data_IF_898928736728
#
_entry.id   IF_898928736728
#
_cell.length_a   1.000
_cell.length_b   1.000
_cell.length_c   1.000
_cell.angle_alpha   90.00
_cell.angle_beta   90.00
_cell.angle_gamma   90.00
#
_symmetry.space_group_name_H-M   'P 1'
#
loop_
_entity.id
_entity.type
_entity.pdbx_description
1 polymer ?
#
# COMPACT_ATOMS: atom_id res chain seq x y z
N UNK A 1 -13.62 23.69 -2.47
CA UNK A 1 -12.88 22.22 -2.48
C UNK A 1 -14.46 21.38 -1.84
N UNK A 2 -14.57 20.03 -2.62
CA UNK A 2 -15.91 19.13 -2.31
C UNK A 2 -15.98 19.12 -0.78
N UNK A 3 -17.19 19.25 0.06
CA UNK A 3 -17.19 18.68 1.44
C UNK A 3 -17.24 17.32 1.34
N UNK A 4 -16.43 16.97 2.69
CA UNK A 4 -15.92 15.69 3.19
C UNK A 4 -17.71 15.03 3.43
N UNK A 5 -18.01 13.48 2.81
CA UNK A 5 -19.54 13.28 3.17
C UNK A 5 -19.65 12.24 4.84
N UNK A 6 -19.83 12.42 5.89
CA UNK A 6 -19.77 11.86 6.81
C UNK A 6 -21.36 11.06 6.80
N UNK A 7 -21.45 9.70 7.47
CA UNK A 7 -22.30 8.60 7.33
C UNK A 7 -22.35 8.75 9.25
N UNK A 8 -23.59 9.58 9.74
CA UNK A 8 -23.68 9.41 11.61
C UNK A 8 -24.59 8.50 11.71
N UNK A 9 -24.22 7.37 12.36
CA UNK A 9 -24.93 6.26 12.73
C UNK A 9 -24.95 5.83 14.45
N UNK A 10 -26.38 5.72 15.31
CA UNK A 10 -27.06 6.07 16.36
C UNK A 10 -28.38 5.95 16.39
N UNK A 11 -28.93 5.39 17.37
CA UNK A 11 -30.13 4.68 17.69
C UNK A 11 -30.63 5.60 18.44
N UNK A 12 -29.97 6.41 19.02
CA UNK A 12 -30.26 7.65 20.01
C UNK A 12 -30.34 8.56 18.89
N UNK A 13 -31.77 9.32 19.29
CA UNK A 13 -31.95 10.39 18.09
C UNK A 13 -31.86 11.68 18.53
N UNK A 14 -31.51 11.74 20.02
CA UNK A 14 -31.05 12.99 20.98
C UNK A 14 -29.54 13.33 20.50
N UNK A 15 -28.99 12.14 21.02
CA UNK A 15 -27.21 12.42 20.23
C UNK A 15 -26.97 12.48 18.41
N UNK A 16 -27.92 11.79 18.36
CA UNK A 16 -27.72 11.74 16.56
C UNK A 16 -27.54 13.32 15.99
N UNK A 17 -28.87 13.74 16.69
CA UNK A 17 -28.88 15.33 16.21
C UNK A 17 -27.75 16.06 17.10
N UNK A 18 -27.24 16.45 18.03
CA UNK A 18 -26.58 17.22 18.50
C UNK A 18 -25.19 16.64 17.62
N UNK A 19 -25.01 15.49 17.85
CA UNK A 19 -23.41 15.67 16.78
C UNK A 19 -23.71 15.73 15.34
N UNK A 20 -24.65 15.81 14.84
CA UNK A 20 -25.19 16.33 13.23
C UNK A 20 -25.11 17.38 13.21
N UNK A 21 -25.51 18.47 13.58
CA UNK A 21 -25.66 19.70 13.89
C UNK A 21 -24.46 20.65 13.74
N UNK A 22 -22.80 19.77 14.95
CA UNK A 22 -21.67 19.94 15.63
C UNK A 22 -20.84 19.93 13.96
N UNK A 23 -21.33 18.55 13.59
CA UNK A 23 -20.30 18.17 12.51
C UNK A 23 -20.45 19.02 11.10
N UNK A 24 -22.25 19.11 10.80
CA UNK A 24 -22.34 20.29 9.65
C UNK A 24 -21.80 21.69 10.02
N UNK A 25 -21.63 22.03 11.07
CA UNK A 25 -20.92 23.40 11.51
C UNK A 25 -19.77 23.27 11.34
N UNK A 26 -18.78 22.39 11.44
CA UNK A 26 -17.53 22.20 11.22
C UNK A 26 -17.74 21.99 9.94
N UNK A 27 -17.96 21.73 9.14
CA UNK A 27 -18.02 22.01 7.44
C UNK A 27 -18.43 20.78 7.19
N UNK A 28 -18.61 19.84 7.33
CA UNK A 28 -18.85 18.23 6.27
C UNK A 28 -20.43 17.98 6.14
N UNK A 29 -20.47 17.33 5.41
CA UNK A 29 -21.53 17.25 4.33
C UNK A 29 -22.15 15.88 5.36
N UNK A 30 -23.00 15.91 6.50
CA UNK A 30 -23.66 14.81 7.02
C UNK A 30 -25.05 14.35 6.83
N UNK A 31 -24.76 12.90 6.74
CA UNK A 31 -26.06 12.23 6.57
C UNK A 31 -26.20 11.04 7.61
N UNK A 32 -27.68 11.22 8.03
CA UNK A 32 -27.93 10.57 9.65
C UNK A 32 -28.64 9.27 9.30
N UNK A 33 -28.49 8.02 9.61
CA UNK A 33 -28.81 6.91 9.95
C UNK A 33 -29.21 6.12 11.69
N UNK A 34 -30.70 5.86 11.78
CA UNK A 34 -30.85 5.63 13.08
C UNK A 34 -30.67 4.03 13.52
N UNK A 35 -30.02 3.17 11.78
CA UNK A 35 -29.81 1.92 12.27
C UNK A 35 -28.91 1.27 11.46
N UNK A 36 -27.98 -0.40 11.62
CA UNK A 36 -27.04 -0.59 10.47
C UNK A 36 -27.76 -0.62 9.41
N UNK A 37 -29.44 -1.40 9.17
CA UNK A 37 -29.49 -1.52 8.06
C UNK A 37 -29.50 -0.52 7.09
N UNK A 38 -30.24 1.19 7.75
CA UNK A 38 -30.41 1.91 6.95
C UNK A 38 -29.15 2.53 6.14
N UNK A 39 -28.00 2.25 7.18
CA UNK A 39 -26.78 2.65 7.01
C UNK A 39 -26.02 2.21 5.64
N UNK A 40 -26.50 0.67 5.64
CA UNK A 40 -25.97 -0.33 4.29
C UNK A 40 -26.56 0.26 3.15
N UNK A 41 -28.10 0.71 3.31
CA UNK A 41 -29.03 1.35 2.49
C UNK A 41 -28.47 2.42 1.36
N UNK A 42 -27.82 3.16 2.55
CA UNK A 42 -27.47 4.37 2.04
C UNK A 42 -26.00 4.11 1.62
N UNK A 43 -25.04 3.60 2.23
CA UNK A 43 -23.88 3.44 1.49
C UNK A 43 -24.07 2.66 -0.09
N UNK A 44 -24.80 1.71 -0.02
CA UNK A 44 -25.45 0.78 -1.55
C UNK A 44 -25.53 2.09 -2.64
N UNK A 45 -26.06 3.40 -2.46
CA UNK A 45 -26.83 3.99 -3.15
C UNK A 45 -25.25 4.94 -3.55
N UNK A 46 -24.99 5.86 -2.53
CA UNK A 46 -23.03 6.46 -2.72
C UNK A 46 -22.03 6.05 -1.82
N UNK A 47 -21.20 6.76 -2.23
CA UNK A 47 -19.69 6.40 -1.63
C UNK A 47 -20.23 7.36 -0.25
N UNK A 48 -19.63 7.20 0.92
CA UNK A 48 -19.05 8.06 2.04
C UNK A 48 -17.70 7.73 2.59
N UNK A 49 -16.65 9.15 2.89
CA UNK A 49 -15.45 9.07 3.08
C UNK A 49 -15.58 8.15 4.81
N UNK A 50 -16.13 8.84 5.37
CA UNK A 50 -16.29 8.40 7.22
C UNK A 50 -17.50 7.89 7.59
N UNK A 51 -17.64 6.83 8.57
CA UNK A 51 -18.74 6.17 8.98
C UNK A 51 -18.34 6.53 10.33
N UNK A 52 -19.22 7.25 11.01
CA UNK A 52 -19.07 7.18 12.76
C UNK A 52 -20.37 6.14 13.08
N UNK A 53 -20.18 5.47 13.95
CA UNK A 53 -21.77 4.03 14.20
C UNK A 53 -21.12 4.15 15.61
N UNK A 54 -22.14 4.03 16.46
CA UNK A 54 -22.52 3.51 17.89
C UNK A 54 -22.33 2.10 17.67
N UNK A 55 -21.30 1.09 18.43
CA UNK A 55 -21.26 0.24 19.38
C UNK A 55 -22.50 -0.72 19.18
N UNK A 56 -23.52 -0.22 20.29
CA UNK A 56 -24.71 -0.98 20.43
C UNK A 56 -25.88 -0.20 19.87
N UNK A 57 -26.58 -1.06 18.92
CA UNK A 57 -27.01 -0.77 18.33
C UNK A 57 -28.10 -1.99 18.28
N UNK A 58 -29.76 -1.66 18.38
CA UNK A 58 -30.70 -2.71 17.89
C UNK A 58 -30.63 -3.39 16.92
N UNK A 59 -30.70 -4.63 16.79
CA UNK A 59 -30.89 -5.65 15.57
C UNK A 59 -29.29 -6.17 15.49
N UNK A 60 -28.56 -5.20 13.93
CA UNK A 60 -27.17 -5.30 14.12
C UNK A 60 -26.41 -4.24 14.52
N UNK A 61 -25.38 -4.87 15.30
CA UNK A 61 -24.42 -4.14 16.17
C UNK A 61 -23.46 -3.36 15.33
N UNK A 62 -22.93 -2.35 16.04
CA UNK A 62 -21.73 -1.40 14.84
C UNK A 62 -20.99 -2.26 14.87
N UNK A 63 -20.33 -3.22 15.23
CA UNK A 63 -19.21 -4.13 15.12
C UNK A 63 -19.15 -5.01 13.80
N UNK A 64 -20.82 -5.76 13.90
CA UNK A 64 -20.84 -6.49 12.57
C UNK A 64 -21.34 -5.30 11.69
N UNK A 65 -21.96 -3.94 11.63
CA UNK A 65 -21.91 -2.67 10.53
C UNK A 65 -20.62 -2.93 9.71
N UNK A 66 -19.76 -2.41 11.43
CA UNK A 66 -18.33 -2.21 10.59
C UNK A 66 -17.35 -3.51 9.98
N UNK A 67 -17.79 -4.68 10.37
CA UNK A 67 -17.51 -6.07 9.60
C UNK A 67 -17.35 -5.94 7.98
N UNK A 68 -19.36 -5.74 7.89
CA UNK A 68 -19.85 -5.74 6.49
C UNK A 68 -19.36 -4.12 5.72
N UNK A 69 -19.12 -3.31 6.30
CA UNK A 69 -18.21 -2.10 5.61
C UNK A 69 -16.90 -2.34 4.97
N UNK A 70 -16.10 -3.19 5.88
CA UNK A 70 -14.87 -3.42 5.58
C UNK A 70 -15.20 -4.75 4.32
N UNK A 71 -15.30 -5.33 4.24
CA UNK A 71 -15.73 -6.43 3.38
C UNK A 71 -16.31 -5.72 1.91
N UNK A 72 -17.43 -4.70 2.57
CA UNK A 72 -18.00 -3.88 0.41
C UNK A 72 -17.71 -2.86 0.59
N UNK A 73 -16.83 -2.09 1.21
CA UNK A 73 -16.71 -0.91 1.22
C UNK A 73 -15.29 -0.53 1.99
N UNK A 74 -14.21 -1.13 1.15
CA UNK A 74 -12.88 -1.40 2.14
C UNK A 74 -12.07 0.27 2.21
N UNK A 75 -12.67 1.08 1.56
CA UNK A 75 -12.09 2.93 1.43
C UNK A 75 -12.95 3.24 2.32
N UNK A 76 -14.11 3.03 2.58
CA UNK A 76 -15.25 3.37 4.06
C UNK A 76 -13.88 3.40 5.44
N UNK A 77 -13.61 4.78 5.99
CA UNK A 77 -13.39 4.92 7.17
C UNK A 77 -14.39 4.45 8.09
N UNK A 78 -14.04 3.90 9.00
CA UNK A 78 -15.33 3.35 10.31
C UNK A 78 -14.61 4.09 11.64
N UNK A 79 -15.15 4.75 11.98
CA UNK A 79 -14.82 5.06 13.65
C UNK A 79 -16.14 4.66 14.47
N UNK A 80 -15.86 4.19 16.01
CA UNK A 80 -16.80 3.34 16.43
C UNK A 80 -16.78 4.22 17.94
N UNK A 81 -18.11 4.55 18.08
CA UNK A 81 -18.59 5.52 19.45
C UNK A 81 -19.10 4.59 20.27
N UNK A 82 -18.62 4.00 21.55
CA UNK A 82 -19.28 3.31 22.68
C UNK A 82 -19.50 4.04 24.00
N UNK A 83 -20.37 3.42 24.75
CA UNK A 83 -20.99 3.80 25.86
C UNK A 83 -19.98 3.43 27.20
N UNK A 84 -19.43 2.18 26.73
CA UNK A 84 -18.77 1.25 27.81
C UNK A 84 -17.54 1.32 26.64
N UNK A 85 -16.56 2.09 27.26
CA UNK A 85 -15.47 2.21 27.08
C UNK A 85 -14.31 0.51 27.67
N UNK A 86 -14.76 -0.63 27.74
CA UNK A 86 -13.96 -1.34 28.14
C UNK A 86 -12.38 -1.89 27.26
N UNK A 87 -11.52 -1.94 27.75
CA UNK A 87 -10.14 -2.30 27.15
C UNK A 87 -10.49 -3.67 25.86
N UNK A 88 -11.76 -4.28 26.45
CA UNK A 88 -11.68 -5.91 25.52
C UNK A 88 -12.79 -5.47 24.37
N UNK A 89 -13.75 -4.27 24.45
CA UNK A 89 -14.61 -3.67 23.23
C UNK A 89 -13.83 -2.74 22.17
N UNK A 90 -13.15 -2.05 22.80
CA UNK A 90 -11.79 -1.52 21.95
C UNK A 90 -11.00 -2.10 21.41
N UNK A 91 -10.58 -2.97 21.86
CA UNK A 91 -9.75 -4.45 21.05
C UNK A 91 -10.81 -4.94 20.03
N UNK A 92 -11.53 -5.45 20.14
CA UNK A 92 -12.33 -5.81 19.77
C UNK A 92 -12.79 -5.25 18.38
N UNK A 93 -12.85 -3.67 18.37
CA UNK A 93 -13.15 -3.02 17.24
C UNK A 93 -12.16 -2.75 16.46
N UNK A 94 -11.26 -2.61 16.79
CA UNK A 94 -9.68 -2.07 16.51
C UNK A 94 -9.43 -3.44 15.63
N UNK A 95 -9.44 -4.67 16.34
CA UNK A 95 -8.95 -5.73 15.31
C UNK A 95 -9.74 -5.90 14.05
N UNK A 96 -11.28 -5.97 14.16
CA UNK A 96 -12.15 -5.55 13.34
C UNK A 96 -11.85 -4.50 12.14
N UNK A 97 -10.94 -4.38 12.44
CA UNK A 97 -10.43 -2.78 11.10
C UNK A 97 -10.98 -1.61 11.59
N UNK A 98 -11.64 -1.08 12.46
CA UNK A 98 -12.31 0.10 12.86
C UNK A 98 -10.96 1.22 12.78
N UNK A 99 -10.78 2.53 12.39
CA UNK A 99 -9.77 3.39 12.44
C UNK A 99 -9.67 3.73 13.47
N UNK A 100 -10.65 4.24 14.59
CA UNK A 100 -10.42 4.15 15.76
C UNK A 100 -12.17 3.91 16.63
N UNK A 101 -11.94 4.39 17.92
CA UNK A 101 -12.85 4.25 18.60
C UNK A 101 -13.05 5.56 19.76
N UNK A 102 -14.13 5.89 20.01
CA UNK A 102 -14.67 7.05 21.02
C UNK A 102 -15.48 6.90 22.14
N UNK A 103 -15.20 7.55 23.36
CA UNK A 103 -16.10 7.14 24.21
C UNK A 103 -16.85 7.96 24.45
N UNK A 104 -18.27 7.60 24.74
CA UNK A 104 -19.32 8.28 25.18
C UNK A 104 -19.26 8.94 26.50
N UNK A 105 -19.56 9.79 27.01
CA UNK A 105 -20.06 11.45 26.06
C UNK A 105 -18.84 11.76 25.09
N UNK A 106 -19.11 11.85 24.06
CA UNK A 106 -18.32 12.13 22.69
C UNK A 106 -17.55 13.63 22.88
N UNK A 107 -16.71 14.26 23.28
CA UNK A 107 -15.53 15.16 23.37
C UNK A 107 -15.65 15.98 22.04
N UNK A 108 -16.14 17.13 21.40
CA UNK A 108 -16.38 17.84 20.53
C UNK A 108 -14.53 17.63 20.03
N UNK A 109 -13.66 17.78 20.74
CA UNK A 109 -12.08 18.76 19.89
C UNK A 109 -11.76 17.21 20.07
N UNK A 110 -11.74 16.49 21.18
CA UNK A 110 -11.47 14.56 20.37
C UNK A 110 -11.89 14.09 18.87
N UNK A 111 -13.31 14.48 18.92
CA UNK A 111 -14.32 13.52 17.70
C UNK A 111 -13.10 15.00 16.25
N UNK A 112 -13.18 15.63 16.31
CA UNK A 112 -12.08 16.68 15.61
C UNK A 112 -11.38 16.22 15.50
N UNK A 113 -10.45 16.16 16.38
CA UNK A 113 -9.35 15.99 15.99
C UNK A 113 -8.79 14.33 15.37
N UNK A 114 -9.49 13.82 15.73
CA UNK A 114 -9.83 12.01 15.34
C UNK A 114 -11.10 12.29 13.96
N UNK A 115 -11.52 12.98 13.48
CA UNK A 115 -12.18 12.76 12.06
C UNK A 115 -10.58 14.13 11.47
N UNK A 116 -10.03 14.53 12.10
CA UNK A 116 -9.20 15.39 10.62
C UNK A 116 -7.96 14.21 10.44
N UNK A 117 -7.71 13.71 11.70
CA UNK A 117 -6.34 12.42 11.55
C UNK A 117 -6.95 11.56 10.25
N UNK A 118 -8.07 10.77 10.42
CA UNK A 118 -9.02 9.97 9.76
C UNK A 118 -9.09 10.66 8.08
N UNK A 119 -9.85 11.52 8.12
CA UNK A 119 -9.89 12.63 6.77
C UNK A 119 -8.25 12.49 6.26
N UNK A 120 -7.26 12.83 6.76
CA UNK A 120 -6.01 12.99 6.13
C UNK A 120 -5.52 11.35 5.87
N UNK A 121 -5.76 10.94 6.50
CA UNK A 121 -5.10 9.08 5.99
C UNK A 121 -5.77 8.90 4.70
N UNK A 122 -7.33 9.37 4.93
CA UNK A 122 -7.56 8.94 2.95
C UNK A 122 -7.57 9.66 2.27
N UNK A 123 -7.13 11.03 2.47
CA UNK A 123 -6.66 11.55 1.44
C UNK A 123 -4.66 11.15 0.68
N UNK A 124 -4.31 10.72 1.66
CA UNK A 124 -2.59 10.26 1.41
C UNK A 124 -3.45 8.77 0.55
N UNK A 125 -3.84 7.82 1.28
CA UNK A 125 -4.30 6.75 0.71
C UNK A 125 -5.57 7.18 -1.23
N UNK A 126 -6.11 8.19 -1.13
CA UNK A 126 -6.60 7.97 -2.69
C UNK A 126 -4.74 9.02 -3.08
N UNK A 127 -3.98 9.51 -2.69
CA UNK A 127 -3.21 10.31 -3.41
C UNK A 127 -2.08 9.22 -4.27
N UNK A 128 -1.74 8.50 -2.83
CA UNK A 128 -0.99 6.86 -3.70
C UNK A 128 -1.74 6.41 -4.58
N UNK A 129 -3.18 6.01 -4.38
CA UNK A 129 -3.70 5.11 -5.30
C UNK A 129 -3.88 5.71 -7.01
N UNK A 130 -3.64 7.41 -6.60
CA UNK A 130 -3.85 8.10 -8.21
C UNK A 130 -2.82 7.81 -8.64
N UNK A 131 -1.82 8.43 -8.09
CA UNK A 131 0.12 8.13 -8.67
C UNK A 131 0.25 6.42 -8.87
N UNK A 132 -0.26 5.60 -8.08
CA UNK A 132 -0.06 4.24 -8.84
C UNK A 132 -0.88 3.93 -10.00
N UNK A 133 -2.03 4.53 -10.07
CA UNK A 133 -2.98 4.65 -11.11
C UNK A 133 -2.03 5.10 -12.54
N UNK A 134 -1.67 6.55 -12.32
CA UNK A 134 -0.87 7.38 -12.97
C UNK A 134 0.66 6.35 -13.71
N UNK A 135 1.01 5.28 -12.90
CA UNK A 135 2.34 4.62 -12.88
C UNK A 135 1.73 3.89 -13.95
N UNK A 136 0.43 2.92 -13.62
CA UNK A 136 0.14 2.15 -14.57
C UNK A 136 -0.15 2.38 -16.28
N UNK A 137 -0.95 3.26 -15.89
CA UNK A 137 -1.48 3.94 -17.57
C UNK A 137 -0.05 4.06 -18.19
N UNK A 138 0.62 5.23 -17.51
CA UNK A 138 2.42 5.18 -18.18
C UNK A 138 3.15 4.12 -18.78
N UNK A 139 2.96 2.79 -18.01
CA UNK A 139 4.20 2.00 -18.09
C UNK A 139 2.79 0.49 -18.54
N UNK A 140 1.83 0.72 -18.94
CA UNK A 140 1.00 -0.52 -19.87
C UNK A 140 1.87 -1.00 -21.00
N UNK A 141 1.66 -2.08 -21.50
CA UNK A 141 2.37 -2.92 -23.02
C UNK A 141 1.47 -1.64 -23.79
N UNK A 142 0.68 -1.29 -23.65
CA UNK A 142 0.12 -0.53 -25.07
C UNK A 142 0.45 0.75 -25.38
N UNK A 143 1.83 1.07 -24.11
CA UNK A 143 2.00 2.56 -24.60
C UNK A 143 4.13 2.33 -25.05
N UNK A 144 4.30 1.34 -25.22
CA UNK A 144 5.36 0.37 -25.92
C UNK A 144 5.09 0.99 -27.74
N UNK A 145 5.58 1.88 -28.01
CA UNK A 145 5.88 2.64 -29.85
C UNK A 145 6.25 1.39 -30.49
N UNK A 146 5.55 0.58 -30.90
CA UNK A 146 6.38 -0.15 -32.57
C UNK A 146 5.30 -0.49 -33.12
N UNK A 147 5.40 -1.52 -34.11
CA UNK A 147 4.54 -2.53 -34.79
C UNK A 147 5.48 -3.38 -35.40
N UNK A 148 6.54 -4.01 -35.20
CA UNK A 148 7.19 -4.38 -36.06
C UNK A 148 6.92 -6.21 -35.39
N UNK A 149 6.84 -7.44 -36.01
CA UNK A 149 6.38 -8.38 -35.48
C UNK A 149 7.11 -8.66 -34.61
N UNK A 150 8.82 -8.97 -34.88
CA UNK A 150 9.68 -9.23 -33.50
C UNK A 150 9.29 -8.37 -32.23
N UNK A 151 8.58 -7.07 -31.84
CA UNK A 151 8.38 -5.95 -31.00
C UNK A 151 7.45 -7.04 -30.76
N UNK A 152 6.14 -7.24 -31.12
CA UNK A 152 5.02 -7.81 -31.19
C UNK A 152 5.18 -9.15 -30.35
N UNK A 153 5.75 -10.05 -30.78
CA UNK A 153 6.33 -11.06 -30.03
C UNK A 153 7.08 -10.94 -28.81
N UNK A 154 7.92 -9.97 -28.51
CA UNK A 154 8.40 -9.84 -27.29
C UNK A 154 7.44 -9.28 -26.37
N UNK A 155 6.76 -8.33 -27.05
CA UNK A 155 5.18 -7.74 -25.70
C UNK A 155 4.48 -9.58 -25.36
N UNK A 156 4.24 -9.99 -26.33
CA UNK A 156 3.35 -11.02 -25.72
C UNK A 156 4.12 -11.96 -25.09
N UNK A 157 5.42 -12.46 -25.15
CA UNK A 157 6.47 -13.20 -24.29
C UNK A 157 6.23 -11.95 -22.61
N UNK A 158 6.69 -10.85 -22.73
CA UNK A 158 6.62 -10.33 -21.65
C UNK A 158 5.23 -10.11 -20.78
N UNK A 159 4.19 -10.57 -21.46
CA UNK A 159 3.05 -10.62 -20.66
C UNK A 159 2.41 -11.67 -20.12
N UNK A 160 3.12 -12.63 -20.70
CA UNK A 160 2.29 -14.28 -20.09
C UNK A 160 3.99 -14.34 -19.09
N UNK A 161 5.08 -13.53 -19.19
CA UNK A 161 6.10 -14.17 -18.08
C UNK A 161 6.00 -13.07 -17.07
N UNK A 162 4.88 -11.52 -17.01
CA UNK A 162 4.10 -11.03 -15.66
C UNK A 162 3.47 -11.71 -15.13
N UNK A 163 2.55 -12.68 -15.59
CA UNK A 163 2.03 -13.14 -14.73
C UNK A 163 2.22 -14.42 -13.94
N UNK A 164 3.66 -14.28 -14.03
CA UNK A 164 4.42 -15.33 -13.18
C UNK A 164 5.59 -14.84 -12.54
N UNK A 165 5.75 -15.45 -11.18
CA UNK A 165 7.18 -15.36 -10.85
C UNK A 165 8.49 -15.59 -11.34
N UNK A 166 8.57 -15.86 -11.98
CA UNK A 166 9.62 -16.48 -12.85
C UNK A 166 10.79 -15.35 -13.23
N UNK A 167 12.23 -15.59 -12.82
CA UNK A 167 13.58 -14.66 -13.28
C UNK A 167 13.34 -14.84 -14.56
N UNK A 168 13.44 -13.11 -14.99
CA UNK A 168 13.73 -12.93 -16.70
C UNK A 168 14.88 -12.34 -16.91
N UNK A 169 15.16 -12.64 -17.95
CA UNK A 169 16.69 -11.96 -18.69
C UNK A 169 15.92 -11.55 -20.16
N UNK A 170 16.32 -10.15 -19.61
CA UNK A 170 16.24 -9.11 -20.83
C UNK A 170 17.00 -8.69 -21.76
N UNK A 171 17.77 -9.53 -23.01
CA UNK A 171 18.38 -9.07 -24.05
C UNK A 171 18.26 -8.08 -25.10
N UNK A 172 19.40 -6.91 -25.17
CA UNK A 172 19.47 -5.85 -26.23
C UNK A 172 20.63 -5.25 -26.06
N UNK A 173 20.69 -4.36 -27.48
CA UNK A 173 21.43 -3.34 -27.32
C UNK A 173 21.08 -2.23 -26.09
N UNK A 174 21.82 -1.45 -26.20
CA UNK A 174 22.14 0.15 -25.68
C UNK A 174 20.48 0.78 -26.45
N UNK A 175 20.11 1.23 -25.60
CA UNK A 175 18.49 2.37 -25.49
C UNK A 175 18.00 1.71 -26.58
N UNK A 176 17.48 0.59 -26.36
CA UNK A 176 16.35 -0.53 -27.74
C UNK A 176 14.91 -0.09 -26.31
N UNK A 177 15.41 0.18 -24.86
CA UNK A 177 13.87 0.31 -24.58
C UNK A 177 13.45 -0.81 -23.11
N UNK A 178 14.92 -1.86 -22.99
CA UNK A 178 14.66 -2.32 -22.21
C UNK A 178 14.27 -2.22 -20.67
N UNK A 179 14.59 -1.12 -19.66
CA UNK A 179 14.34 -0.94 -18.53
C UNK A 179 12.39 -0.13 -19.14
N UNK A 180 12.16 0.40 -19.89
CA UNK A 180 10.80 0.22 -20.39
C UNK A 180 9.78 -0.79 -19.97
N UNK A 181 10.59 -1.98 -21.12
CA UNK A 181 10.14 -3.18 -21.30
C UNK A 181 9.91 -4.10 -19.51
N UNK A 182 11.04 -3.72 -18.70
CA UNK A 182 11.06 -4.19 -17.45
C UNK A 182 10.02 -3.53 -16.51
N UNK A 183 9.53 -2.42 -17.00
CA UNK A 183 8.72 -1.34 -15.82
C UNK A 183 7.86 -1.79 -16.55
N UNK A 184 7.48 -2.29 -18.00
CA UNK A 184 5.82 -2.66 -18.46
C UNK A 184 5.60 -4.10 -17.77
N UNK A 185 6.25 -4.83 -17.77
CA UNK A 185 6.20 -6.22 -17.02
C UNK A 185 6.37 -6.11 -15.31
N UNK A 186 6.73 -5.03 -14.74
CA UNK A 186 6.28 -4.76 -13.80
C UNK A 186 4.50 -4.83 -13.46
N UNK A 187 4.40 -3.36 -13.70
CA UNK A 187 3.24 -3.07 -13.45
C UNK A 187 2.06 -3.32 -14.45
N UNK A 188 2.01 -4.23 -15.08
CA UNK A 188 1.24 -5.82 -15.75
C UNK A 188 1.23 -6.98 -14.82
N UNK A 189 2.22 -7.10 -13.63
CA UNK A 189 2.42 -8.37 -12.75
C UNK A 189 1.55 -8.01 -11.64
N UNK A 190 1.57 -9.64 -10.81
CA UNK A 190 0.47 -9.54 -9.87
C UNK A 190 1.21 -8.78 -8.93
N UNK A 191 3.07 -8.24 -8.58
CA UNK A 191 3.36 -7.53 -7.69
C UNK A 191 2.98 -6.31 -8.11
N UNK A 192 2.72 -5.35 -9.03
CA UNK A 192 2.43 -3.81 -9.37
C UNK A 192 2.08 -2.74 -8.22
N UNK A 193 1.75 -3.72 -7.11
CA UNK A 193 1.55 -2.67 -5.88
C UNK A 193 2.03 -3.08 -4.77
N UNK A 194 3.54 -3.44 -5.58
CA UNK A 194 5.01 -3.59 -4.40
C UNK A 194 6.08 -2.88 -4.91
N UNK A 195 6.93 -2.47 -4.15
CA UNK A 195 8.55 -2.29 -4.98
C UNK A 195 8.73 -2.37 -5.95
N UNK A 196 9.12 -1.47 -7.05
CA UNK A 196 10.01 -2.08 -8.03
C UNK A 196 11.37 -1.02 -8.13
N UNK A 197 12.35 -1.82 -7.94
CA UNK A 197 13.70 -0.83 -7.47
C UNK A 197 14.67 -1.81 -8.27
N UNK A 198 14.91 -0.38 -9.31
CA UNK A 198 15.77 -0.11 -9.95
C UNK A 198 17.22 -0.25 -10.19
N UNK A 199 18.07 -0.60 -10.32
CA UNK A 199 19.61 -0.47 -10.19
C UNK A 199 20.37 -0.48 -11.76
N UNK A 200 21.74 0.53 -11.78
CA UNK A 200 21.93 0.26 -13.17
C UNK A 200 23.59 0.19 -12.70
N UNK A 201 23.99 -1.67 -12.47
CA UNK A 201 25.32 -1.89 -12.02
C UNK A 201 26.60 -1.11 -12.87
N UNK A 202 26.05 -0.77 -13.74
CA UNK A 202 27.60 0.24 -14.83
C UNK A 202 27.63 1.50 -13.93
N UNK A 203 26.34 2.45 -13.35
CA UNK A 203 26.33 3.38 -13.11
C UNK A 203 26.96 3.40 -11.18
N UNK A 204 27.35 2.45 -10.96
CA UNK A 204 27.77 2.02 -8.88
C UNK A 204 29.63 1.70 -9.16
N UNK A 205 30.34 2.45 -8.66
CA UNK A 205 31.59 2.04 -8.05
C UNK A 205 31.69 0.44 -7.94
N UNK A 206 32.41 -0.16 -8.61
CA UNK A 206 32.81 -1.55 -8.48
C UNK A 206 32.78 -2.06 -7.09
N UNK A 207 33.85 -1.57 -6.02
CA UNK A 207 33.65 -1.05 -4.63
C UNK A 207 32.63 -1.14 -3.69
N UNK A 208 31.36 -0.38 -4.38
CA UNK A 208 30.18 -0.23 -3.51
C UNK A 208 29.28 -1.28 -4.41
N UNK A 209 29.48 -1.63 -5.18
CA UNK A 209 27.79 -2.22 -5.57
C UNK A 209 27.36 -3.08 -4.96
N UNK A 210 28.15 -4.11 -4.37
CA UNK A 210 28.12 -5.25 -3.22
C UNK A 210 27.45 -5.08 -2.19
N UNK A 211 27.87 -3.61 -1.69
CA UNK A 211 27.20 -2.75 -0.59
C UNK A 211 25.60 -2.13 -0.84
N UNK A 212 25.72 -2.03 -1.96
CA UNK A 212 24.28 -1.08 -2.51
C UNK A 212 23.26 -2.35 -2.90
N UNK A 213 23.48 -3.29 -3.36
CA UNK A 213 22.72 -4.63 -3.39
C UNK A 213 22.53 -5.15 -2.23
N UNK A 214 23.53 -5.59 -1.59
CA UNK A 214 22.98 -6.43 -0.47
C UNK A 214 22.98 -5.87 0.72
N UNK A 215 23.47 -4.16 1.08
CA UNK A 215 23.90 -3.92 2.56
C UNK A 215 24.78 -3.86 2.78
N UNK A 216 25.39 -3.23 4.43
CA UNK A 216 26.21 -3.96 5.17
C UNK A 216 26.08 -3.89 6.85
N UNK A 217 26.37 -4.12 7.29
CA UNK A 217 26.94 -4.15 9.21
C UNK A 217 27.86 -2.97 9.21
N UNK A 218 27.68 -2.82 10.25
CA UNK A 218 28.61 -1.43 11.04
C UNK A 218 29.57 -1.79 10.56
N UNK A 219 31.09 -1.50 10.63
CA UNK A 219 32.17 -1.83 10.89
C UNK A 219 32.69 -2.68 9.68
N UNK A 220 32.36 -3.18 8.18
CA UNK A 220 32.30 -4.09 7.40
C UNK A 220 33.32 -4.07 6.24
N UNK A 221 33.57 -2.69 6.40
CA UNK A 221 34.78 -1.78 5.95
C UNK A 221 35.22 -0.05 5.92
N UNK A 222 36.16 0.26 5.33
CA UNK A 222 36.41 1.70 5.92
C UNK A 222 35.50 2.82 5.45
N UNK A 223 34.29 3.37 6.24
CA UNK A 223 33.44 4.00 5.88
C UNK A 223 32.15 3.49 6.17
N UNK A 224 32.19 2.35 6.42
CA UNK A 224 31.02 1.42 6.83
C UNK A 224 30.23 2.03 8.56
N UNK A 225 30.30 3.53 8.51
CA UNK A 225 29.81 4.02 9.63
C UNK A 225 28.34 3.56 10.78
N UNK A 226 27.45 3.25 9.69
CA UNK A 226 25.98 2.21 10.28
C UNK A 226 25.79 1.04 10.00
N UNK A 227 24.65 0.34 9.91
CA UNK A 227 23.96 -0.45 9.31
C UNK A 227 23.52 0.25 8.13
N UNK A 228 23.92 -0.40 6.82
CA UNK A 228 22.87 0.07 5.17
C UNK A 228 21.83 -1.47 5.37
N UNK A 229 20.47 -1.08 4.67
CA UNK A 229 19.76 -1.90 4.19
C UNK A 229 20.54 -2.05 2.42
N UNK A 230 19.99 -3.33 1.93
CA UNK A 230 20.66 -3.26 0.66
C UNK A 230 19.47 -3.57 -0.03
N UNK A 231 19.64 -2.47 -1.50
CA UNK A 231 18.61 -2.55 -3.03
C UNK A 231 17.53 -4.17 -2.99
N UNK A 232 18.22 -4.96 -2.91
CA UNK A 232 17.54 -6.18 -2.71
C UNK A 232 16.46 -6.39 -1.57
N UNK A 233 16.85 -6.25 -0.34
CA UNK A 233 15.59 -5.90 0.40
C UNK A 233 14.78 -5.16 0.69
N UNK A 234 15.61 -4.31 -0.25
CA UNK A 234 14.15 -3.18 -0.84
C UNK A 234 13.37 -3.36 -1.59
N UNK A 235 13.44 -4.44 -1.85
CA UNK A 235 12.86 -4.80 -3.46
C UNK A 235 11.80 -5.89 -2.78
N UNK A 236 11.81 -6.16 -1.66
CA UNK A 236 11.60 -7.65 -0.74
C UNK A 236 9.95 -7.63 -1.02
N UNK A 237 9.32 -9.18 -1.88
CA UNK A 237 7.70 -9.08 -1.79
C UNK A 237 7.38 -8.25 -3.67
N UNK A 238 8.61 -7.13 -4.15
CA UNK A 238 8.33 -6.34 -5.51
C UNK A 238 9.39 -6.89 -6.54
N UNK A 239 9.78 -6.25 -6.88
CA UNK A 239 10.63 -6.82 -8.19
C UNK A 239 11.62 -5.45 -7.84
N UNK A 240 12.84 -6.39 -8.25
CA UNK A 240 14.33 -6.35 -8.85
C UNK A 240 14.78 -6.35 -10.18
N UNK A 241 15.15 -4.92 -10.94
CA UNK A 241 15.38 -4.43 -11.76
C UNK A 241 16.60 -4.19 -12.04
N UNK A 242 17.92 -5.10 -12.37
CA UNK A 242 19.11 -5.24 -12.44
C UNK A 242 19.64 -4.52 -13.86
N UNK A 243 19.97 -3.35 -14.32
CA UNK A 243 20.83 -2.72 -15.87
C UNK A 243 21.49 -3.50 -15.79
N UNK A 244 22.80 -3.58 -16.99
CA UNK A 244 23.83 -3.85 -16.91
C UNK A 244 24.42 -4.92 -16.09
N UNK A 245 23.97 -6.33 -16.24
CA UNK A 245 24.39 -7.19 -15.22
C UNK A 245 25.22 -7.68 -15.25
N UNK A 246 26.20 -7.55 -16.55
CA UNK A 246 27.19 -7.81 -17.16
C UNK A 246 28.67 -7.26 -16.39
N UNK A 247 28.21 -5.61 -15.63
CA UNK A 247 29.41 -5.39 -15.12
C UNK A 247 29.53 -5.75 -14.08
N UNK A 248 29.06 -6.72 -13.11
CA UNK A 248 29.32 -7.18 -11.90
C UNK A 248 30.72 -8.10 -12.15
N UNK A 249 31.05 -7.80 -10.62
CA UNK A 249 32.09 -8.66 -10.43
C UNK A 249 31.50 -10.34 -10.33
N UNK A 250 32.45 -11.43 -10.63
CA UNK A 250 32.34 -12.48 -10.40
C UNK A 250 31.69 -12.78 -8.94
N UNK A 251 32.24 -12.48 -7.28
CA UNK A 251 32.03 -12.87 -6.40
C UNK A 251 30.34 -12.18 -5.98
N UNK A 252 30.35 -11.06 -6.78
CA UNK A 252 28.76 -10.23 -6.19
C UNK A 252 28.03 -11.46 -7.33
N UNK A 253 27.85 -11.67 -8.49
CA UNK A 253 27.10 -13.07 -9.40
C UNK A 253 27.04 -13.86 -8.55
N UNK A 254 28.22 -14.28 -7.67
CA UNK A 254 27.72 -15.55 -7.27
C UNK A 254 26.38 -15.51 -5.85
N UNK A 255 26.50 -14.20 -5.33
CA UNK A 255 25.48 -13.60 -4.53
C UNK A 255 24.43 -13.66 -4.72
N UNK A 256 24.30 -12.92 -6.18
CA UNK A 256 22.76 -13.00 -7.17
C UNK A 256 22.71 -14.40 -7.35
N UNK A 257 23.63 -15.28 -7.28
CA UNK A 257 23.21 -16.30 -7.77
C UNK A 257 22.20 -17.07 -6.98
N UNK A 258 22.61 -16.74 -5.64
CA UNK A 258 22.04 -18.00 -4.45
C UNK A 258 20.56 -17.03 -4.45
N UNK A 259 20.74 -15.42 -3.84
CA UNK A 259 19.60 -14.95 -4.16
C UNK A 259 18.08 -15.37 -4.90
N UNK A 260 18.37 -15.67 -6.45
CA UNK A 260 17.96 -16.51 -7.40
C UNK A 260 17.40 -17.40 -6.73
N UNK A 261 18.29 -18.50 -6.56
CA UNK A 261 18.02 -20.09 -6.13
C UNK A 261 17.46 -20.16 -5.00
N UNK A 262 17.50 -19.53 -3.84
CA UNK A 262 17.66 -20.09 -2.29
C UNK A 262 16.42 -19.30 -2.27
N UNK A 263 16.45 -17.94 -2.17
CA UNK A 263 15.65 -16.71 -2.04
C UNK A 263 16.48 -15.71 -0.57
N UNK A 264 17.91 -16.24 -0.80
CA UNK A 264 18.61 -15.78 0.64
C UNK A 264 19.73 -14.77 -0.22
N UNK A 265 19.89 -13.51 0.98
CA UNK A 265 20.96 -12.64 1.40
C UNK A 265 21.53 -12.61 2.22
N UNK A 266 22.68 -12.01 1.79
CA UNK A 266 23.99 -12.00 3.04
C UNK A 266 24.50 -10.68 3.10
N UNK A 267 24.84 -9.94 4.27
CA UNK A 267 24.98 -8.85 3.92
C UNK A 267 26.59 -8.61 4.58
N UNK A 268 26.88 -7.18 3.93
CA UNK A 268 28.72 -7.04 3.42
C UNK A 268 29.14 -7.33 5.38
N UNK A 269 30.13 -8.26 5.87
CA UNK A 269 30.42 -8.12 6.88
C UNK A 269 29.49 -8.79 7.98
N UNK A 270 28.03 -9.55 7.61
CA UNK A 270 27.80 -10.48 8.62
C UNK A 270 27.78 -12.01 7.91
N UNK A 271 27.48 -13.06 8.95
CA UNK A 271 27.14 -14.42 8.08
C UNK A 271 25.84 -14.41 8.16
N UNK A 272 25.10 -13.46 8.91
CA UNK A 272 23.74 -14.11 9.13
C UNK A 272 22.76 -13.79 7.36
N UNK A 273 21.76 -14.86 7.52
CA UNK A 273 21.39 -15.12 6.34
C UNK A 273 19.39 -14.50 6.44
N UNK A 274 19.28 -13.64 5.92
CA UNK A 274 17.80 -13.53 5.53
C UNK A 274 17.22 -13.49 4.35
N UNK A 275 16.03 -14.27 4.31
CA UNK A 275 15.13 -14.73 3.33
C UNK A 275 14.48 -14.18 2.65
N UNK A 276 14.46 -14.07 1.97
CA UNK A 276 13.49 -13.27 0.57
C UNK A 276 12.63 -13.24 -0.35
N UNK A 277 11.30 -12.50 -0.34
CA UNK A 277 10.67 -13.12 -1.52
C UNK A 277 10.52 -12.75 -3.01
#
# INVERSE_FOLDING_TARGET
MKKKRLLLVDDDQSLRRVLQVQLEQDGYAVTSAASAVETLSLLAVRPYDLVIADLKMPGMSGLELLKTIRSKHPETIVVILTAFGTVETAVEAMKAGAYHYLTKPVHPEELALTLDRALEHLQLMEEVRSLRASLNQKYGFENILGRSDALMEVLDTAARAARTNSTLLIRGETGTGKELLARAIHFNSSRKDYPLITINCGAIPKDLIESELFGHVKGSFTGAISNKRGKVEMADGGTLFLDEVGELSPDVQVKLLRLIQEGEIEKVGSEERAKLD
#
